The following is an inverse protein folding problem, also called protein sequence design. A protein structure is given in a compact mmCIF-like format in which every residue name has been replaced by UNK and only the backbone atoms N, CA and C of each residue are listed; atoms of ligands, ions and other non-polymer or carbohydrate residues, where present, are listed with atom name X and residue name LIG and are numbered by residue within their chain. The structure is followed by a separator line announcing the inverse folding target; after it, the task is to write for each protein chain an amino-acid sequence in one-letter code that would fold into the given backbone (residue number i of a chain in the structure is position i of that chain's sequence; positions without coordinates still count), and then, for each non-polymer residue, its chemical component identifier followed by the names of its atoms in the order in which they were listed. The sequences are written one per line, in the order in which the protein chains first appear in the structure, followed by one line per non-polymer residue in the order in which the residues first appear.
data_IF_049002772370
#
_entry.id   IF_049002772370
#
_cell.length_a   1.000
_cell.length_b   1.000
_cell.length_c   1.000
_cell.angle_alpha   90.00
_cell.angle_beta   90.00
_cell.angle_gamma   90.00
#
_symmetry.space_group_name_H-M   'P 1'
#
loop_
_entity.id
_entity.type
_entity.pdbx_description
1 polymer ?
#
# COMPACT_ATOMS: atom_id res chain seq x y z
N UNK A 1 6.10 27.87 -5.56
CA UNK A 1 5.57 26.50 -4.59
C UNK A 1 6.39 25.11 -4.95
N UNK A 2 6.81 24.39 -4.56
CA UNK A 2 7.76 23.08 -4.50
C UNK A 2 6.73 22.08 -4.57
N UNK A 3 6.01 21.54 -5.38
CA UNK A 3 4.98 20.69 -5.91
C UNK A 3 5.46 19.53 -5.03
N UNK A 4 4.08 18.99 -3.84
CA UNK A 4 3.95 17.69 -3.08
C UNK A 4 4.63 16.30 -3.76
N UNK A 5 4.97 15.53 -3.04
CA UNK A 5 5.75 14.40 -2.95
C UNK A 5 5.44 13.41 -2.22
N UNK A 6 5.08 12.18 -2.66
CA UNK A 6 4.47 11.26 -2.22
C UNK A 6 5.04 9.65 -2.21
N UNK A 7 4.82 9.04 -1.09
CA UNK A 7 4.93 6.99 -1.04
C UNK A 7 3.65 6.48 -0.74
N UNK A 8 3.96 5.74 -1.86
CA UNK A 8 2.09 4.62 -1.85
C UNK A 8 2.96 3.55 -0.85
N UNK A 9 1.94 3.40 0.27
CA UNK A 9 2.32 2.42 1.19
C UNK A 9 0.98 1.20 0.90
N UNK A 10 1.55 -0.49 0.93
CA UNK A 10 -0.03 -1.44 0.45
C UNK A 10 0.23 -1.98 2.01
N UNK A 11 -0.71 -2.32 2.38
CA UNK A 11 -0.62 -3.31 3.68
C UNK A 11 -1.29 -4.62 3.75
N UNK A 12 -1.50 -5.65 4.10
CA UNK A 12 -2.03 -7.04 4.49
C UNK A 12 -1.55 -7.68 6.02
N UNK A 13 -2.69 -7.35 6.83
CA UNK A 13 -2.66 -7.71 7.97
C UNK A 13 -2.43 -8.66 8.97
N UNK A 14 -2.91 -10.22 7.03
CA UNK A 14 -3.12 -11.59 7.59
C UNK A 14 -2.74 -12.22 6.41
N UNK A 15 -1.91 -12.97 6.15
CA UNK A 15 -2.29 -14.12 5.07
C UNK A 15 -3.51 -15.18 4.87
N UNK A 16 -4.21 -14.60 5.28
CA UNK A 16 -6.07 -15.39 5.09
C UNK A 16 -6.80 -14.91 4.59
N UNK A 17 -6.64 -15.46 3.56
CA UNK A 17 -7.57 -14.49 2.10
C UNK A 17 -9.00 -14.49 2.10
N UNK A 18 -9.72 -15.51 2.94
CA UNK A 18 -11.07 -15.41 3.10
C UNK A 18 -11.14 -14.20 4.30
N UNK A 19 -10.74 -13.94 4.77
CA UNK A 19 -10.91 -12.92 5.91
C UNK A 19 -10.38 -10.99 5.18
N UNK A 20 -9.40 -11.00 4.07
CA UNK A 20 -9.05 -9.91 3.35
C UNK A 20 -10.27 -9.92 1.99
N UNK A 21 -10.09 -8.51 1.54
CA UNK A 21 -10.77 -7.99 0.69
C UNK A 21 -9.99 -7.93 -0.78
N UNK A 22 -8.90 -7.87 -0.83
CA UNK A 22 -7.69 -7.01 -1.90
C UNK A 22 -6.71 -7.40 -1.32
N UNK A 23 -5.40 -8.42 -2.32
CA UNK A 23 -4.70 -8.78 -2.58
C UNK A 23 -2.72 -7.14 -2.58
N UNK A 24 -2.14 -7.24 -2.03
CA UNK A 24 -1.22 -6.39 -1.91
C UNK A 24 -1.16 -5.69 -3.19
N UNK A 25 -1.15 -6.37 -4.56
CA UNK A 25 -0.60 -6.37 -5.65
C UNK A 25 -1.84 -5.16 -6.52
N UNK A 26 -3.12 -5.96 -6.06
CA UNK A 26 -4.19 -5.51 -6.38
C UNK A 26 -4.56 -3.63 -5.45
N UNK A 27 -4.33 -3.93 -4.50
CA UNK A 27 -3.98 -2.26 -3.76
C UNK A 27 -2.94 -1.55 -4.68
N UNK A 28 -1.94 -2.11 -4.72
CA UNK A 28 -0.61 -1.20 -5.79
C UNK A 28 -1.38 -0.67 -7.33
N UNK A 29 -2.09 -1.69 -7.48
CA UNK A 29 -2.44 -1.22 -8.80
C UNK A 29 -3.64 -0.09 -8.90
N UNK A 30 -4.29 0.05 -7.77
CA UNK A 30 -5.93 1.08 -7.74
C UNK A 30 -4.78 2.24 -7.34
N UNK A 31 -3.59 2.16 -6.17
CA UNK A 31 -3.00 3.53 -6.10
C UNK A 31 -1.64 4.15 -7.15
N UNK A 32 -1.78 3.26 -8.18
CA UNK A 32 -0.87 3.46 -9.07
C UNK A 32 -2.16 4.40 -10.29
N UNK A 33 -2.99 3.91 -10.27
CA UNK A 33 -4.12 4.55 -11.33
C UNK A 33 -4.57 5.57 -11.01
N UNK A 34 -4.76 6.02 -9.28
CA UNK A 34 -5.17 7.00 -8.90
C UNK A 34 -3.47 7.84 -8.95
N UNK A 35 -2.66 7.71 -8.35
CA UNK A 35 -1.75 8.48 -8.77
C UNK A 35 -1.64 9.23 -10.22
N UNK A 36 -1.84 8.48 -10.75
CA UNK A 36 -1.79 8.49 -12.23
C UNK A 36 -2.56 9.73 -13.03
N UNK A 37 -4.06 9.31 -12.26
CA UNK A 37 -5.51 10.33 -12.75
C UNK A 37 -5.32 12.09 -12.09
N UNK A 38 -4.30 11.87 -10.70
CA UNK A 38 -4.22 13.34 -9.62
C UNK A 38 -3.17 13.76 -10.29
N UNK A 39 -1.77 13.12 -11.26
CA UNK A 39 -0.55 13.58 -11.12
C UNK A 39 0.32 13.68 -10.31
N UNK A 40 0.51 12.80 -8.94
CA UNK A 40 0.87 12.73 -8.17
C UNK A 40 2.05 12.27 -8.22
N UNK A 41 3.72 13.11 -7.89
CA UNK A 41 4.91 12.24 -7.63
C UNK A 41 5.09 11.29 -6.93
N UNK A 42 5.19 10.07 -7.12
CA UNK A 42 5.53 9.10 -6.50
C UNK A 42 6.91 8.43 -6.19
N UNK A 43 7.57 8.72 -5.17
CA UNK A 43 9.00 8.85 -4.63
C UNK A 43 9.54 7.21 -4.56
N UNK A 44 8.77 6.23 -3.88
CA UNK A 44 8.87 4.96 -3.40
C UNK A 44 7.64 4.53 -3.28
N UNK A 45 7.63 2.95 -3.59
CA UNK A 45 6.37 2.05 -2.63
C UNK A 45 6.95 1.55 -1.77
N UNK A 46 6.03 1.21 -0.36
CA UNK A 46 6.54 0.44 0.42
C UNK A 46 5.25 -1.28 0.48
N UNK A 47 5.43 -2.05 0.97
CA UNK A 47 4.63 -3.24 0.83
C UNK A 47 5.20 -3.81 2.47
N UNK A 48 3.64 -4.61 2.88
CA UNK A 48 3.90 -4.61 4.15
C UNK A 48 2.96 -5.79 4.63
N UNK A 49 3.25 -7.61 4.18
CA UNK A 49 2.53 -8.48 4.50
C UNK A 49 2.28 -9.06 6.19
N UNK A 50 2.66 -8.57 6.80
CA UNK A 50 2.90 -8.90 8.11
C UNK A 50 1.71 -8.50 9.30
N UNK A 51 1.17 -9.41 10.07
CA UNK A 51 0.47 -9.33 10.88
C UNK A 51 1.45 -8.50 12.41
N UNK A 52 0.79 -7.38 12.73
CA UNK A 52 1.24 -6.56 14.44
C UNK A 52 1.16 -7.60 15.27
N UNK A 53 0.69 -9.13 15.33
CA UNK A 53 -0.36 -9.55 16.36
C UNK A 53 0.78 -10.28 17.36
N UNK A 54 2.04 -9.92 17.55
CA UNK A 54 2.69 -10.38 18.57
C UNK A 54 3.71 -9.45 18.87
N UNK A 55 3.53 -8.03 19.81
CA UNK A 55 4.76 -7.74 20.11
C UNK A 55 5.44 -8.62 21.67
N UNK A 56 6.14 -9.61 21.25
CA UNK A 56 6.71 -10.33 22.33
C UNK A 56 7.44 -11.76 21.99
N UNK A 57 8.60 -12.31 21.99
CA UNK A 57 9.75 -13.30 22.19
C UNK A 57 10.07 -13.19 23.53
#
# INVERSE_FOLDING_TARGET
MTKPKYFLYARKSTEDDDKQIMSIEAQLFELREFARKENLEILEKFQESKSAKTPGR
#
